data_IF_170595030780
#
_entry.id   IF_170595030780
#
_cell.length_a   1.000
_cell.length_b   1.000
_cell.length_c   1.000
_cell.angle_alpha   90.00
_cell.angle_beta   90.00
_cell.angle_gamma   90.00
#
_symmetry.space_group_name_H-M   'P 1'
#
loop_
_entity.id
_entity.type
_entity.pdbx_description
1 polymer ?
#
# COMPACT_ATOMS: atom_id res chain seq x y z
N UNK A 1 73.97 38.88 1.32
CA UNK A 1 73.88 38.10 -0.28
C UNK A 1 73.39 36.93 0.06
N UNK A 2 72.57 36.97 -1.30
CA UNK A 2 71.33 35.82 -1.58
C UNK A 2 70.39 35.60 -0.48
N UNK A 3 69.27 36.72 -1.42
CA UNK A 3 68.28 35.26 -2.66
C UNK A 3 67.60 34.31 -1.90
N UNK A 4 66.47 33.98 -1.79
CA UNK A 4 65.43 32.69 -1.54
C UNK A 4 63.71 33.34 -1.78
N UNK A 5 63.58 32.50 -2.92
CA UNK A 5 62.52 32.85 -3.61
C UNK A 5 60.95 32.50 -2.83
N UNK A 6 60.10 32.77 -2.79
CA UNK A 6 58.58 32.90 -2.52
C UNK A 6 57.59 31.86 -3.31
N UNK A 7 57.45 30.82 -2.90
CA UNK A 7 56.14 29.51 -3.97
C UNK A 7 55.08 29.84 -3.10
N UNK A 8 54.00 30.42 -3.69
CA UNK A 8 52.78 30.41 -3.81
C UNK A 8 51.84 28.76 -3.66
N UNK A 9 51.84 27.81 -2.21
CA UNK A 9 51.05 26.63 -2.51
C UNK A 9 49.75 27.17 -2.65
N UNK A 10 48.87 27.24 -3.41
CA UNK A 10 47.31 27.28 -3.28
C UNK A 10 46.98 25.59 -2.26
N UNK A 11 46.06 26.60 -1.71
CA UNK A 11 45.26 25.64 -0.44
C UNK A 11 43.73 25.37 -1.18
N UNK A 12 44.13 23.98 -1.94
CA UNK A 12 42.63 23.21 -2.34
C UNK A 12 41.88 23.28 -1.33
N UNK A 13 40.91 23.42 -1.54
CA UNK A 13 39.56 23.57 -0.80
C UNK A 13 39.20 22.16 -0.15
N UNK A 14 39.35 21.50 0.40
CA UNK A 14 38.50 19.98 0.33
C UNK A 14 37.16 20.60 0.91
N UNK A 15 36.04 19.73 -0.19
CA UNK A 15 34.53 19.81 0.17
C UNK A 15 34.82 18.87 1.09
N UNK A 16 34.25 19.35 2.30
CA UNK A 16 33.73 18.66 3.48
C UNK A 16 32.72 17.99 3.16
N UNK A 17 33.02 16.51 3.00
CA UNK A 17 31.95 15.58 3.01
C UNK A 17 31.15 15.33 4.28
N UNK A 18 29.71 16.11 4.41
CA UNK A 18 29.05 16.09 5.61
C UNK A 18 28.62 14.71 5.41
N UNK A 19 29.02 14.20 6.56
CA UNK A 19 28.36 12.46 6.92
C UNK A 19 27.36 12.84 7.19
N UNK A 20 26.27 12.15 7.39
CA UNK A 20 25.23 11.87 8.30
C UNK A 20 25.63 12.33 9.96
N UNK A 21 24.86 13.05 10.05
CA UNK A 21 25.03 13.53 11.30
C UNK A 21 24.10 12.80 12.49
N UNK A 22 23.44 11.92 12.81
CA UNK A 22 23.07 10.90 13.12
C UNK A 22 22.71 9.59 12.70
N UNK A 23 23.91 8.37 13.07
CA UNK A 23 23.62 7.05 13.52
C UNK A 23 22.26 6.65 14.02
N UNK A 24 21.11 5.89 13.46
CA UNK A 24 20.16 5.82 14.13
C UNK A 24 20.53 4.33 14.85
N UNK A 25 19.89 4.45 16.61
CA UNK A 25 20.46 3.21 17.37
C UNK A 25 19.97 2.51 17.15
N UNK A 26 19.45 2.08 16.51
CA UNK A 26 18.67 0.64 15.89
C UNK A 26 19.30 0.08 14.57
N UNK A 27 20.07 0.50 13.89
CA UNK A 27 20.86 0.23 12.61
C UNK A 27 19.85 0.32 11.26
N UNK A 28 18.83 0.99 11.35
CA UNK A 28 17.73 1.03 10.28
C UNK A 28 18.64 2.36 9.18
N UNK A 29 18.54 1.80 8.02
CA UNK A 29 19.41 2.73 7.34
C UNK A 29 18.03 3.42 6.27
N UNK A 30 17.54 4.46 7.19
CA UNK A 30 16.24 5.12 6.38
C UNK A 30 16.75 6.29 5.02
N UNK A 31 18.12 6.35 4.96
CA UNK A 31 18.35 7.00 3.91
C UNK A 31 18.70 5.83 2.48
N UNK A 32 19.81 5.31 3.01
CA UNK A 32 19.61 3.73 1.80
C UNK A 32 18.34 3.44 1.10
N UNK A 33 17.19 3.04 2.31
CA UNK A 33 16.24 2.61 1.73
C UNK A 33 15.41 3.41 0.99
N UNK A 34 15.37 4.54 1.15
CA UNK A 34 15.03 5.74 0.45
C UNK A 34 15.66 5.56 -0.80
N UNK A 35 17.20 5.68 -0.77
CA UNK A 35 17.49 6.07 -2.30
C UNK A 35 16.99 4.60 -3.15
N UNK A 36 16.98 3.44 -2.65
CA UNK A 36 16.83 2.02 -2.91
C UNK A 36 15.00 2.00 -3.68
N UNK A 37 14.60 2.46 -2.83
CA UNK A 37 13.09 2.84 -3.09
C UNK A 37 12.58 3.55 -4.48
N UNK A 38 13.50 4.79 -4.38
CA UNK A 38 13.10 5.64 -5.58
C UNK A 38 13.87 4.87 -7.04
N UNK A 39 15.02 4.40 -6.39
CA UNK A 39 15.50 3.40 -7.94
C UNK A 39 14.71 2.51 -8.52
N UNK A 40 13.76 1.83 -7.71
CA UNK A 40 12.96 1.05 -8.19
C UNK A 40 11.69 1.60 -8.57
N UNK A 41 11.51 2.83 -8.03
CA UNK A 41 9.85 3.71 -8.78
C UNK A 41 10.45 3.97 -9.80
N UNK A 42 11.50 4.74 -10.30
CA UNK A 42 11.82 4.94 -11.62
C UNK A 42 11.70 3.53 -12.66
N UNK A 43 11.53 2.60 -12.09
CA UNK A 43 11.47 1.22 -12.84
C UNK A 43 9.98 0.64 -12.96
N UNK A 44 9.18 2.25 -12.27
CA UNK A 44 7.40 1.52 -11.85
C UNK A 44 7.41 0.87 -11.19
N UNK A 45 8.01 0.40 -10.19
CA UNK A 45 8.12 -0.47 -9.49
C UNK A 45 8.16 0.40 -7.78
N UNK A 46 6.60 0.40 -6.98
CA UNK A 46 6.47 1.39 -5.93
C UNK A 46 6.07 0.30 -4.79
N UNK A 47 6.92 0.31 -4.29
CA UNK A 47 7.01 -0.82 -2.26
C UNK A 47 6.41 0.75 -1.51
N UNK A 48 5.88 -0.12 -0.82
CA UNK A 48 5.26 0.91 0.69
C UNK A 48 4.29 0.40 1.56
N UNK A 49 4.18 0.75 2.56
CA UNK A 49 2.77 0.09 3.65
C UNK A 49 1.29 0.72 3.36
N UNK A 50 0.77 -0.47 3.62
CA UNK A 50 -0.57 -0.28 3.86
C UNK A 50 -1.18 0.33 4.79
N UNK A 51 -0.56 1.41 5.52
CA UNK A 51 -0.92 2.54 6.80
C UNK A 51 0.68 3.36 6.65
N UNK A 52 0.74 4.36 7.33
CA UNK A 52 1.51 5.07 7.62
C UNK A 52 1.57 5.50 9.00
N UNK A 53 0.65 5.97 9.88
CA UNK A 53 0.33 6.26 11.19
C UNK A 53 0.49 5.12 12.52
N UNK A 54 2.19 4.98 12.57
CA UNK A 54 2.32 3.93 13.38
C UNK A 54 3.58 4.65 14.34
N UNK A 55 3.08 4.80 15.21
CA UNK A 55 4.11 5.31 16.31
C UNK A 55 5.70 4.65 16.80
N UNK A 56 5.43 3.10 16.73
CA UNK A 56 6.16 1.73 16.79
C UNK A 56 7.28 2.45 15.77
N UNK A 57 6.94 2.88 14.68
CA UNK A 57 8.36 3.00 13.39
C UNK A 57 9.08 4.65 13.69
N UNK A 58 9.07 5.27 15.13
CA UNK A 58 9.70 6.21 15.43
C UNK A 58 11.28 5.56 16.02
N UNK A 59 12.42 6.48 15.15
CA UNK A 59 13.76 6.09 15.43
C UNK A 59 13.95 5.12 13.85
N UNK A 60 12.81 4.58 13.06
CA UNK A 60 13.13 4.16 11.46
C UNK A 60 12.61 4.68 10.60
N UNK A 61 11.51 5.14 10.40
CA UNK A 61 11.03 6.13 9.59
C UNK A 61 10.99 7.25 9.85
N UNK A 62 10.40 7.80 11.00
CA UNK A 62 10.05 8.92 11.91
C UNK A 62 11.14 9.91 12.58
N UNK A 63 11.42 10.81 12.63
CA UNK A 63 12.12 11.32 13.70
C UNK A 63 11.71 12.15 15.07
N UNK A 64 11.60 11.21 15.80
CA UNK A 64 10.61 11.77 17.39
C UNK A 64 10.79 13.27 17.21
N UNK A 65 11.66 14.18 17.06
CA UNK A 65 11.91 15.29 17.21
C UNK A 65 11.33 16.27 16.46
N UNK A 66 10.34 15.87 15.48
CA UNK A 66 9.74 16.92 14.98
C UNK A 66 7.93 16.34 14.83
N UNK A 67 8.08 15.77 16.18
CA UNK A 67 6.20 15.54 16.36
C UNK A 67 6.77 16.02 18.29
N UNK A 68 7.44 17.17 18.65
CA UNK A 68 7.69 17.69 20.20
C UNK A 68 6.41 18.95 19.69
N UNK A 69 6.13 19.05 20.74
CA UNK A 69 5.08 20.33 21.28
C UNK A 69 5.32 20.71 22.83
N UNK A 70 5.98 21.64 23.17
CA UNK A 70 6.13 22.38 24.45
C UNK A 70 7.44 21.37 24.91
N UNK A 71 8.03 20.72 24.36
CA UNK A 71 9.46 19.31 24.49
C UNK A 71 8.81 18.25 25.07
N UNK A 72 7.63 17.38 24.18
CA UNK A 72 7.35 16.79 25.00
C UNK A 72 6.59 16.14 22.98
N UNK A 73 6.68 14.68 23.21
CA UNK A 73 5.88 13.98 22.30
C UNK A 73 4.41 14.21 22.51
N UNK A 74 4.25 14.88 20.70
CA UNK A 74 3.12 15.06 20.39
C UNK A 74 1.89 14.15 19.28
N UNK A 75 1.30 13.21 19.93
CA UNK A 75 0.20 12.16 18.91
C UNK A 75 -0.30 12.96 18.00
N UNK A 76 -0.93 14.44 18.64
CA UNK A 76 -1.84 14.23 17.58
C UNK A 76 -1.26 15.21 16.25
N UNK A 77 0.42 16.13 16.62
CA UNK A 77 0.97 16.24 15.23
C UNK A 77 1.34 15.48 14.86
N UNK A 78 1.91 13.93 15.30
CA UNK A 78 2.05 13.00 14.96
C UNK A 78 1.06 12.57 13.90
N UNK A 79 -0.09 11.91 14.18
CA UNK A 79 -0.99 11.40 13.70
C UNK A 79 -1.39 12.73 12.21
N UNK A 80 -1.41 14.02 12.73
CA UNK A 80 -1.55 14.58 11.02
C UNK A 80 -0.33 15.01 10.21
N UNK A 81 0.86 15.21 11.37
CA UNK A 81 2.45 15.69 9.96
C UNK A 81 3.33 14.65 9.41
N UNK A 82 2.88 13.22 10.21
CA UNK A 82 3.65 11.82 9.67
C UNK A 82 4.06 11.34 8.53
N UNK A 83 3.02 11.64 7.30
CA UNK A 83 2.87 11.56 6.10
C UNK A 83 3.67 12.54 5.35
N UNK A 84 4.49 13.64 5.61
CA UNK A 84 4.81 14.21 5.51
C UNK A 84 6.69 13.24 4.98
N UNK A 85 6.73 12.90 6.14
CA UNK A 85 8.10 12.36 6.72
C UNK A 85 8.22 11.19 6.14
N UNK A 86 6.97 10.11 6.05
CA UNK A 86 7.11 9.06 5.34
C UNK A 86 7.17 9.31 3.73
N UNK A 87 6.81 10.30 2.97
CA UNK A 87 6.60 10.36 1.98
C UNK A 87 8.71 10.54 1.32
N UNK A 88 9.01 11.05 2.45
CA UNK A 88 10.51 11.48 1.76
C UNK A 88 11.05 9.45 1.65
N UNK A 89 10.68 8.65 2.62
CA UNK A 89 11.05 7.49 2.47
C UNK A 89 10.51 6.31 0.98
N UNK A 90 9.04 6.33 1.19
CA UNK A 90 8.21 5.53 0.40
C UNK A 90 7.80 6.19 -0.66
N UNK A 91 7.54 6.09 -2.13
CA UNK A 91 7.30 6.22 -3.02
C UNK A 91 5.32 6.11 -3.12
N UNK A 92 5.16 5.20 -2.21
CA UNK A 92 3.41 4.87 -2.05
C UNK A 92 2.81 4.74 -0.60
N UNK A 93 1.46 4.74 -0.91
CA UNK A 93 0.99 4.06 0.33
C UNK A 93 -0.25 3.40 0.35
N UNK A 94 -1.07 2.40 0.73
CA UNK A 94 -1.96 2.16 0.81
C UNK A 94 -3.18 2.73 1.90
N UNK A 95 -3.67 3.53 1.35
CA UNK A 95 -5.15 4.18 2.53
C UNK A 95 -6.09 3.40 2.66
N UNK A 96 -6.64 3.00 4.59
CA UNK A 96 -7.67 2.54 4.36
C UNK A 96 -8.86 2.78 4.84
N UNK A 97 -8.40 4.57 5.61
CA UNK A 97 -9.41 5.68 5.63
C UNK A 97 -10.60 5.98 4.34
N UNK A 98 -10.46 6.10 3.46
CA UNK A 98 -10.81 5.67 2.29
C UNK A 98 -12.68 4.36 2.22
N UNK A 99 -12.06 3.67 2.83
CA UNK A 99 -12.93 2.68 2.89
C UNK A 99 -14.06 2.52 4.19
N UNK A 100 -14.52 3.41 4.61
CA UNK A 100 -15.67 3.05 5.53
C UNK A 100 -16.43 4.60 5.55
N UNK A 101 -15.91 5.22 4.88
CA UNK A 101 -17.01 6.46 4.22
C UNK A 101 -16.27 7.08 2.91
N UNK A 102 -16.83 7.69 2.14
CA UNK A 102 -16.59 8.75 0.97
C UNK A 102 -15.77 9.78 1.84
N UNK A 103 -14.71 9.80 1.29
CA UNK A 103 -14.18 11.33 1.51
C UNK A 103 -14.34 12.67 1.32
N UNK A 104 -14.42 13.78 1.89
CA UNK A 104 -14.96 15.21 0.92
C UNK A 104 -13.55 15.79 0.24
N UNK A 105 -14.15 16.50 -0.50
CA UNK A 105 -13.25 17.21 -1.35
C UNK A 105 -12.00 17.59 -0.31
N UNK A 106 -12.44 18.68 0.46
CA UNK A 106 -11.58 18.85 1.65
C UNK A 106 -10.68 18.09 1.96
N UNK A 107 -11.05 16.84 2.97
CA UNK A 107 -9.80 15.80 2.70
C UNK A 107 -8.74 15.40 1.55
N UNK A 108 -9.61 15.19 0.62
CA UNK A 108 -8.16 15.05 -0.58
C UNK A 108 -7.52 16.32 -0.86
N UNK A 109 -7.92 16.99 -0.57
CA UNK A 109 -7.23 18.14 -0.60
C UNK A 109 -5.79 18.53 0.96
N UNK A 110 -6.55 17.98 1.67
CA UNK A 110 -5.08 18.07 2.98
C UNK A 110 -4.28 16.91 2.67
N UNK A 111 -4.66 15.89 2.17
CA UNK A 111 -4.32 14.86 1.90
C UNK A 111 -2.95 14.63 0.93
N UNK A 112 -3.31 14.79 -0.19
CA UNK A 112 -2.59 15.18 -1.29
C UNK A 112 -1.61 16.64 -1.07
N UNK A 113 -1.87 17.43 -0.24
CA UNK A 113 -1.26 18.66 -0.16
C UNK A 113 0.10 18.00 0.62
N UNK A 114 0.02 16.91 1.41
CA UNK A 114 0.87 16.76 2.60
C UNK A 114 2.09 16.22 1.74
N UNK A 115 1.96 15.91 0.49
CA UNK A 115 2.75 14.88 -0.52
C UNK A 115 3.55 15.19 -1.51
N UNK A 116 4.81 15.20 -2.21
CA UNK A 116 5.35 15.71 -3.45
C UNK A 116 4.43 15.40 -4.42
N UNK A 117 4.46 15.66 -5.88
CA UNK A 117 3.67 15.34 -6.91
C UNK A 117 3.74 13.88 -7.51
N UNK A 118 5.25 13.42 -7.34
CA UNK A 118 5.39 12.07 -7.81
C UNK A 118 4.97 10.73 -7.02
N UNK A 119 4.30 11.01 -5.25
CA UNK A 119 3.81 10.26 -4.82
C UNK A 119 2.68 9.60 -4.90
N UNK A 120 2.22 8.19 -4.70
CA UNK A 120 1.06 7.81 -5.20
C UNK A 120 0.39 7.04 -4.30
N UNK A 121 -0.96 7.76 -4.01
CA UNK A 121 -1.72 6.70 -3.20
C UNK A 121 -2.31 5.43 -3.66
N UNK A 122 -3.01 4.75 -3.46
CA UNK A 122 -3.42 3.65 -3.63
C UNK A 122 -4.79 3.68 -2.42
N UNK A 123 -5.77 3.81 -2.76
CA UNK A 123 -6.87 3.56 -1.78
C UNK A 123 -7.60 2.56 -2.07
N UNK A 124 -8.26 1.62 -1.48
CA UNK A 124 -9.76 0.71 -1.00
C UNK A 124 -10.88 1.76 -1.06
N UNK A 125 -11.14 1.30 -2.14
CA UNK A 125 -12.96 1.67 -2.00
C UNK A 125 -13.91 1.59 -1.34
N UNK A 126 -14.54 2.78 -1.08
CA UNK A 126 -15.36 2.64 0.21
C UNK A 126 -16.21 0.98 0.09
N UNK A 127 -16.35 0.67 1.33
CA UNK A 127 -17.16 -0.69 1.39
C UNK A 127 -18.69 -0.76 1.15
N UNK A 128 -19.24 1.02 1.08
CA UNK A 128 -20.79 0.63 0.61
C UNK A 128 -21.09 0.30 -0.95
N UNK A 129 -19.68 0.14 -1.83
CA UNK A 129 -19.79 0.02 -2.93
C UNK A 129 -19.23 -1.53 -2.90
N UNK A 130 -18.59 -2.30 -2.37
CA UNK A 130 -17.93 -3.42 -2.38
C UNK A 130 -18.50 -4.64 -1.07
N UNK A 131 -19.53 -4.21 0.11
CA UNK A 131 -20.05 -5.00 0.70
C UNK A 131 -21.58 -5.33 0.02
N UNK A 132 -21.44 -6.36 -0.03
CA UNK A 132 -22.60 -6.92 -0.34
C UNK A 132 -23.90 -7.17 0.73
N UNK A 133 -23.68 -7.53 1.93
CA UNK A 133 -24.49 -7.63 3.29
C UNK A 133 -23.14 -6.75 4.19
N UNK A 134 -24.32 -5.93 4.59
CA UNK A 134 -23.13 -5.11 5.69
C UNK A 134 -22.93 -6.13 7.09
N UNK A 135 -21.49 -6.38 7.46
CA UNK A 135 -21.20 -6.76 8.56
C UNK A 135 -21.99 -6.51 9.98
N UNK A 136 -22.34 -7.37 10.66
CA UNK A 136 -23.21 -7.30 11.94
C UNK A 136 -21.53 -6.86 13.07
N UNK A 137 -21.84 -5.52 12.81
CA UNK A 137 -21.16 -4.93 13.55
C UNK A 137 -21.34 -3.65 14.10
N UNK A 138 -21.33 -2.98 15.18
CA UNK A 138 -21.78 -1.47 15.65
C UNK A 138 -22.23 -0.64 14.66
N UNK A 139 -21.21 -0.42 13.96
CA UNK A 139 -20.63 0.68 13.32
C UNK A 139 -21.62 1.14 12.35
N UNK A 140 -22.56 -0.52 11.94
CA UNK A 140 -23.95 -0.07 10.79
C UNK A 140 -25.06 0.05 11.43
N UNK A 141 -25.18 -0.47 12.73
CA UNK A 141 -26.38 -0.22 13.54
C UNK A 141 -27.42 -0.82 12.87
N UNK A 142 -28.50 -0.84 12.51
CA UNK A 142 -29.95 -1.04 11.98
C UNK A 142 -29.51 -1.74 10.72
N UNK A 143 -28.57 -1.40 10.30
CA UNK A 143 -28.06 -2.31 8.67
C UNK A 143 -27.62 -3.25 8.91
N UNK A 144 -26.58 -3.69 9.73
CA UNK A 144 -26.00 -5.13 10.11
C UNK A 144 -26.80 -5.68 9.83
N UNK A 145 -26.03 -6.79 9.17
CA UNK A 145 -27.06 -8.62 8.60
C UNK A 145 -27.79 -8.06 7.52
N UNK A 146 -28.25 -6.85 6.99
CA UNK A 146 -28.77 -6.52 5.43
C UNK A 146 -28.39 -6.34 4.46
N UNK A 147 -28.86 -6.40 3.04
CA UNK A 147 -28.20 -6.52 2.08
C UNK A 147 -27.68 -5.06 1.86
N UNK A 148 -26.91 -4.42 1.03
CA UNK A 148 -26.15 -3.26 0.49
C UNK A 148 -27.04 -2.87 -0.47
N UNK A 149 -28.03 -2.04 -0.99
CA UNK A 149 -28.74 -1.82 -2.30
C UNK A 149 -27.27 -1.14 -3.07
N UNK A 150 -26.69 -0.20 -2.37
CA UNK A 150 -25.48 0.65 -2.74
C UNK A 150 -24.92 -0.63 -3.71
N UNK A 151 -24.36 -2.13 -3.52
CA UNK A 151 -23.42 -2.67 -3.63
C UNK A 151 -23.25 -2.98 -5.11
N UNK A 152 -22.08 -2.27 -5.74
CA UNK A 152 -21.63 -2.49 -7.18
C UNK A 152 -22.31 -1.23 -7.81
N UNK A 153 -22.61 -0.67 -7.26
CA UNK A 153 -23.16 1.14 -8.19
C UNK A 153 -21.85 1.84 -8.41
N UNK A 154 -22.13 1.46 -9.62
CA UNK A 154 -20.99 2.50 -10.71
C UNK A 154 -21.55 3.98 -10.63
N UNK A 155 -22.43 3.94 -10.71
CA UNK A 155 -23.11 5.77 -10.55
C UNK A 155 -23.02 6.33 -9.01
N UNK A 156 -23.14 5.47 -7.91
CA UNK A 156 -22.50 6.04 -6.51
C UNK A 156 -21.17 6.28 -6.58
N UNK A 157 -20.50 5.13 -7.02
CA UNK A 157 -18.82 5.25 -6.86
C UNK A 157 -18.28 7.00 -7.59
N UNK A 158 -18.71 6.84 -8.82
CA UNK A 158 -18.76 7.48 -9.91
C UNK A 158 -19.16 9.32 -8.90
N UNK A 159 -19.76 9.77 -8.85
CA UNK A 159 -20.59 10.45 -8.22
C UNK A 159 -19.83 10.88 -6.56
N UNK A 160 -19.72 10.33 -5.80
CA UNK A 160 -19.51 10.50 -4.47
C UNK A 160 -18.14 9.94 -4.16
N UNK A 161 -16.77 9.21 -5.01
CA UNK A 161 -15.52 9.12 -4.99
C UNK A 161 -15.04 9.57 -6.09
N UNK A 162 -15.32 8.87 -7.50
CA UNK A 162 -14.34 9.44 -8.65
C UNK A 162 -14.04 10.69 -8.78
N UNK A 163 -15.70 11.28 -9.05
CA UNK A 163 -14.96 12.50 -9.42
C UNK A 163 -14.70 13.67 -8.57
N UNK A 164 -14.58 13.77 -7.06
CA UNK A 164 -14.08 14.20 -6.19
C UNK A 164 -12.33 14.16 -6.36
N UNK A 165 -12.07 12.72 -6.60
CA UNK A 165 -10.92 12.13 -6.74
C UNK A 165 -10.05 12.55 -7.86
N UNK A 166 -10.76 13.22 -8.91
CA UNK A 166 -10.37 13.50 -10.50
C UNK A 166 -8.95 14.27 -10.63
N UNK A 167 -9.51 15.29 -9.79
CA UNK A 167 -8.08 16.75 -9.91
C UNK A 167 -6.98 15.63 -9.22
N UNK A 168 -6.97 14.77 -8.62
CA UNK A 168 -5.47 14.33 -7.94
C UNK A 168 -5.32 12.50 -8.56
N UNK A 169 -5.79 12.75 -10.21
CA UNK A 169 -5.94 10.82 -10.69
C UNK A 169 -4.31 10.96 -10.91
N UNK A 170 -3.40 11.74 -10.87
CA UNK A 170 -1.53 11.36 -11.19
C UNK A 170 -1.58 11.34 -10.09
N UNK A 171 -1.70 11.63 -8.83
CA UNK A 171 -1.56 10.99 -7.46
C UNK A 171 -1.95 9.68 -7.02
N UNK A 172 -2.58 9.26 -7.68
CA UNK A 172 -3.52 8.17 -7.54
C UNK A 172 -3.11 6.99 -8.31
N UNK A 173 -2.82 6.08 -7.72
CA UNK A 173 -1.54 5.05 -8.16
C UNK A 173 -3.14 3.96 -9.11
N UNK A 174 -3.99 3.51 -7.43
CA UNK A 174 -4.48 2.37 -8.02
C UNK A 174 -5.93 2.03 -6.72
N UNK A 175 -7.03 2.24 -7.26
CA UNK A 175 -8.48 2.02 -6.91
C UNK A 175 -8.44 0.30 -6.67
N UNK A 176 -8.31 0.22 -5.04
CA UNK A 176 -8.37 -1.65 -5.05
C UNK A 176 -10.18 -1.56 -4.48
N UNK A 177 -10.67 -2.35 -5.54
CA UNK A 177 -12.08 -3.06 -5.06
C UNK A 177 -11.79 -4.73 -3.53
N UNK A 178 -11.70 -3.88 -2.61
CA UNK A 178 -11.57 -4.93 -1.60
C UNK A 178 -12.99 -5.93 -1.11
N UNK A 179 -12.84 -6.65 -1.43
CA UNK A 179 -14.44 -7.84 -1.32
C UNK A 179 -14.23 -8.70 -0.37
N UNK A 180 -14.81 -8.73 0.59
CA UNK A 180 -14.61 -9.60 2.31
C UNK A 180 -15.22 -10.78 1.77
N UNK A 181 -14.66 -11.79 2.49
CA UNK A 181 -15.25 -13.21 1.86
C UNK A 181 -16.72 -13.06 2.08
N UNK A 182 -16.90 -13.55 1.41
CA UNK A 182 -18.40 -13.87 0.61
C UNK A 182 -19.03 -14.86 1.36
N UNK A 183 -20.11 -15.00 2.27
CA UNK A 183 -20.55 -16.37 2.21
C UNK A 183 -21.71 -16.99 1.66
N UNK A 184 -22.25 -18.26 1.40
CA UNK A 184 -23.14 -18.87 0.91
C UNK A 184 -24.42 -17.93 0.84
N UNK A 185 -24.81 -17.15 1.63
CA UNK A 185 -25.80 -16.16 1.20
C UNK A 185 -25.85 -14.97 0.77
N UNK A 186 -24.44 -14.50 0.33
CA UNK A 186 -23.87 -13.15 -0.26
C UNK A 186 -23.94 -14.23 -2.36
N UNK A 187 -23.06 -14.73 -2.34
CA UNK A 187 -22.90 -15.59 -3.52
C UNK A 187 -22.76 -17.03 -3.49
N UNK A 188 -23.80 -18.26 -3.87
CA UNK A 188 -23.79 -19.38 -4.14
C UNK A 188 -22.20 -19.67 -4.89
N UNK A 189 -22.13 -19.58 -5.84
CA UNK A 189 -20.88 -19.37 -6.74
C UNK A 189 -20.37 -18.38 -7.13
N UNK A 190 -19.18 -18.50 -7.79
CA UNK A 190 -18.32 -17.15 -8.15
C UNK A 190 -18.81 -16.66 -9.52
N UNK A 191 -19.59 -17.22 -10.37
CA UNK A 191 -20.42 -16.78 -11.87
C UNK A 191 -21.36 -15.86 -11.48
N UNK A 192 -21.98 -16.12 -10.01
CA UNK A 192 -23.01 -15.62 -9.21
C UNK A 192 -22.37 -14.06 -9.75
N UNK A 193 -21.13 -14.23 -8.83
CA UNK A 193 -20.41 -12.85 -8.75
C UNK A 193 -20.01 -12.20 -9.93
N UNK A 194 -19.50 -12.45 -10.67
CA UNK A 194 -18.68 -12.25 -11.93
C UNK A 194 -20.09 -11.87 -12.78
N UNK A 195 -21.42 -12.18 -12.56
CA UNK A 195 -22.44 -11.62 -13.18
C UNK A 195 -22.74 -10.37 -13.00
N UNK A 196 -22.33 -10.05 -11.78
CA UNK A 196 -22.82 -8.55 -11.36
C UNK A 196 -21.26 -7.67 -11.24
N UNK A 197 -20.25 -7.85 -11.35
CA UNK A 197 -19.06 -7.62 -11.32
C UNK A 197 -18.89 -7.13 -12.44
N UNK A 198 -18.41 -8.21 -13.65
CA UNK A 198 -18.35 -7.47 -15.05
C UNK A 198 -19.25 -6.58 -15.24
N UNK A 199 -20.54 -5.97 -15.50
CA UNK A 199 -21.47 -4.81 -15.93
C UNK A 199 -20.46 -3.88 -15.10
N UNK A 200 -20.59 -3.53 -13.65
CA UNK A 200 -20.18 -3.11 -12.61
C UNK A 200 -18.71 -2.35 -13.61
N UNK A 201 -17.37 -3.39 -13.64
CA UNK A 201 -16.30 -2.47 -14.21
C UNK A 201 -16.42 -2.19 -14.95
N UNK A 202 -17.34 -2.65 -16.42
CA UNK A 202 -17.48 -2.23 -17.69
C UNK A 202 -17.90 -0.77 -17.81
N UNK A 203 -18.51 -0.34 -16.48
CA UNK A 203 -19.34 1.45 -16.68
C UNK A 203 -18.04 1.87 -15.77
N UNK A 204 -16.89 1.54 -15.52
CA UNK A 204 -15.69 2.68 -14.58
C UNK A 204 -15.43 3.66 -16.08
N UNK A 205 -15.29 4.39 -15.17
CA UNK A 205 -14.12 5.64 -16.48
C UNK A 205 -12.66 5.51 -16.34
N UNK A 206 -12.51 4.98 -17.82
CA UNK A 206 -10.91 5.01 -17.82
C UNK A 206 -9.34 6.04 -16.73
N UNK A 207 -9.51 7.05 -16.39
CA UNK A 207 -8.84 7.89 -16.14
C UNK A 207 -8.23 7.01 -14.57
N UNK A 208 -8.79 6.14 -14.30
CA UNK A 208 -8.03 5.54 -12.98
C UNK A 208 -7.65 4.18 -13.19
N UNK A 209 -6.84 3.49 -12.97
CA UNK A 209 -6.31 2.00 -12.68
C UNK A 209 -7.06 1.12 -11.44
N UNK A 210 -7.49 0.25 -11.88
CA UNK A 210 -9.07 -0.66 -10.88
C UNK A 210 -7.59 -1.77 -10.79
N UNK A 211 -7.73 -2.51 -9.41
CA UNK A 211 -7.68 -3.78 -9.11
C UNK A 211 -8.88 -4.60 -8.21
N UNK A 212 -8.89 -5.50 -7.63
CA UNK A 212 -9.79 -6.64 -7.38
C UNK A 212 -9.36 -7.50 -6.75
N UNK A 213 -9.41 -6.99 -4.99
CA UNK A 213 -9.03 -7.97 -4.28
C UNK A 213 -10.39 -8.64 -3.48
N UNK A 214 -9.62 -10.25 -3.90
CA UNK A 214 -11.12 -11.31 -3.38
C UNK A 214 -10.09 -12.28 -2.31
N UNK A 215 -11.11 -12.10 -1.49
CA UNK A 215 -11.36 -13.38 0.04
C UNK A 215 -11.76 -14.57 -0.22
N UNK A 216 -12.00 -14.82 -1.40
CA UNK A 216 -12.81 -16.50 -1.30
C UNK A 216 -11.66 -16.79 -2.49
N UNK A 217 -10.70 -18.17 -1.83
CA UNK A 217 -10.00 -19.14 -2.57
C UNK A 217 -10.65 -19.69 -3.92
N UNK A 218 -11.89 -19.95 -3.43
CA UNK A 218 -12.73 -20.89 -4.73
C UNK A 218 -13.55 -19.86 -5.97
N UNK A 219 -13.06 -18.80 -5.27
CA UNK A 219 -13.45 -18.07 -6.82
C UNK A 219 -11.80 -17.53 -7.49
N UNK A 220 -11.00 -17.94 -7.31
CA UNK A 220 -9.78 -17.74 -8.21
C UNK A 220 -10.06 -18.60 -9.26
N UNK A 221 -10.69 -18.43 -10.65
CA UNK A 221 -10.87 -19.26 -11.03
C UNK A 221 -11.02 -18.83 -12.61
N UNK A 222 -10.93 -19.66 -13.91
CA UNK A 222 -10.14 -18.71 -14.76
C UNK A 222 -11.65 -17.86 -15.60
N UNK A 223 -12.67 -18.42 -15.19
CA UNK A 223 -13.86 -17.00 -15.37
C UNK A 223 -13.61 -15.87 -14.59
N UNK A 224 -12.79 -15.64 -13.35
CA UNK A 224 -12.39 -14.87 -12.66
C UNK A 224 -11.71 -13.70 -13.42
N UNK A 225 -10.31 -14.69 -13.92
CA UNK A 225 -9.34 -13.98 -14.58
C UNK A 225 -9.19 -13.28 -15.88
N UNK A 226 -10.75 -14.33 -16.31
CA UNK A 226 -10.70 -13.45 -17.63
C UNK A 226 -11.68 -12.44 -18.14
N UNK A 227 -12.37 -12.60 -17.23
CA UNK A 227 -13.31 -11.19 -16.33
C UNK A 227 -12.68 -9.73 -16.17
N UNK A 228 -11.38 -9.89 -15.69
CA UNK A 228 -10.99 -8.66 -14.89
C UNK A 228 -10.03 -8.79 -16.48
N UNK A 229 -9.27 -9.61 -17.04
CA UNK A 229 -8.82 -9.29 -18.43
C UNK A 229 -9.26 -8.40 -19.14
N UNK A 230 -10.32 -8.69 -19.16
CA UNK A 230 -11.56 -8.29 -20.64
C UNK A 230 -11.79 -6.76 -20.25
N UNK A 231 -11.63 -6.51 -18.44
CA UNK A 231 -11.74 -5.16 -17.97
C UNK A 231 -10.53 -4.46 -18.58
N UNK A 232 -9.89 -4.81 -18.25
CA UNK A 232 -8.31 -4.15 -18.12
C UNK A 232 -7.68 -4.12 -16.71
N UNK A 233 -8.46 -4.72 -15.28
CA UNK A 233 -8.60 -4.79 -14.06
C UNK A 233 -7.43 -5.73 -13.77
N UNK A 234 -6.79 -5.44 -12.48
CA UNK A 234 -5.76 -6.02 -12.01
C UNK A 234 -6.40 -6.92 -10.87
N UNK A 235 -5.85 -8.09 -11.16
CA UNK A 235 -5.64 -8.95 -9.82
C UNK A 235 -5.19 -8.52 -8.52
N UNK A 236 -5.77 -8.40 -7.57
CA UNK A 236 -4.67 -8.38 -6.50
C UNK A 236 -4.35 -9.61 -5.61
N UNK A 237 -2.73 -9.72 -5.74
CA UNK A 237 -2.12 -10.86 -5.05
C UNK A 237 -1.91 -10.96 -3.73
N UNK A 238 -2.81 -11.34 -3.07
CA UNK A 238 -2.73 -10.94 -1.69
C UNK A 238 -2.53 -11.62 -0.26
N UNK A 239 -1.53 -11.97 0.33
CA UNK A 239 -1.20 -12.54 1.68
C UNK A 239 -2.54 -11.83 2.58
N UNK A 240 -3.29 -13.18 3.10
CA UNK A 240 -4.37 -13.24 3.68
C UNK A 240 -5.00 -14.46 4.54
N UNK A 241 -5.46 -14.73 5.64
CA UNK A 241 -5.59 -15.56 6.69
C UNK A 241 -6.05 -16.99 5.51
N UNK A 242 -6.79 -16.68 5.13
CA UNK A 242 -7.43 -17.80 4.45
C UNK A 242 -6.98 -17.78 2.89
N UNK A 243 -6.50 -17.23 2.37
CA UNK A 243 -5.70 -16.90 1.16
C UNK A 243 -4.82 -18.16 0.65
N UNK A 244 -4.90 -18.40 -0.61
CA UNK A 244 -3.39 -19.41 -0.79
C UNK A 244 -1.82 -18.37 -0.61
N UNK A 245 -0.95 -19.32 -0.51
CA UNK A 245 -0.06 -18.32 -0.53
C UNK A 245 0.40 -17.19 -1.47
N UNK A 246 1.15 -16.68 -1.50
CA UNK A 246 1.48 -15.38 -2.72
C UNK A 246 1.88 -16.37 -3.77
N UNK A 247 3.09 -17.55 -3.90
CA UNK A 247 3.17 -18.37 -4.73
C UNK A 247 2.67 -18.88 -5.77
N UNK A 248 1.68 -19.04 -4.76
CA UNK A 248 0.70 -20.38 -5.40
C UNK A 248 -0.52 -19.49 -6.45
N UNK A 249 -1.04 -18.23 -5.88
CA UNK A 249 -1.60 -17.35 -6.55
C UNK A 249 -0.95 -16.83 -7.70
N UNK A 250 0.47 -16.17 -7.72
CA UNK A 250 1.21 -16.12 -9.00
C UNK A 250 1.48 -17.49 -9.89
N UNK A 251 1.54 -18.06 -9.52
CA UNK A 251 1.50 -19.65 -10.37
C UNK A 251 0.42 -19.76 -10.75
N UNK A 252 -0.98 -19.07 -10.80
CA UNK A 252 -2.22 -19.72 -11.58
C UNK A 252 -1.83 -18.81 -12.73
N UNK A 253 -2.48 -19.70 -14.01
CA UNK A 253 -2.22 -19.32 -15.25
C UNK A 253 -3.55 -18.21 -15.31
N UNK A 254 -2.78 -17.44 -16.21
CA UNK A 254 -3.55 -16.08 -16.32
C UNK A 254 -4.10 -14.90 -15.46
N UNK A 255 -3.54 -15.21 -14.14
CA UNK A 255 -3.41 -14.01 -12.94
C UNK A 255 -3.09 -13.20 -13.52
N UNK A 256 -1.82 -12.58 -14.28
CA UNK A 256 -2.10 -11.55 -14.83
C UNK A 256 -2.89 -10.78 -15.84
N UNK A 257 -3.30 -9.55 -15.24
CA UNK A 257 -5.05 -9.19 -15.73
C UNK A 257 -5.51 -7.76 -16.79
N UNK A 258 -3.90 -7.48 -15.97
CA UNK A 258 -3.86 -6.03 -16.33
C UNK A 258 -2.16 -5.84 -16.91
N UNK A 259 -2.30 -4.46 -17.43
CA UNK A 259 -0.67 -4.37 -17.80
C UNK A 259 -0.01 -3.63 -16.27
N UNK A 260 -0.57 -3.61 -15.40
CA UNK A 260 -0.09 -3.31 -13.33
C UNK A 260 -0.05 -4.52 -13.06
N UNK A 261 0.55 -4.62 -12.06
CA UNK A 261 0.38 -5.46 -10.97
C UNK A 261 0.11 -5.00 -9.58
N UNK A 262 -0.69 -5.70 -8.76
CA UNK A 262 -0.57 -4.79 -7.35
C UNK A 262 -0.10 -6.70 -6.28
N UNK A 263 0.09 -6.05 -5.22
CA UNK A 263 0.25 -7.37 -3.88
C UNK A 263 0.26 -6.35 -2.96
N UNK A 264 -0.63 -6.88 -2.34
CA UNK A 264 -1.32 -7.13 -0.20
C UNK A 264 -0.93 -7.99 0.32
N UNK A 265 0.58 -7.58 1.29
CA UNK A 265 1.17 -8.46 1.74
C UNK A 265 0.93 -8.12 3.17
N UNK A 266 -0.52 -8.56 3.39
CA UNK A 266 -1.06 -8.02 4.87
C UNK A 266 -0.98 -9.26 6.16
N UNK A 267 -1.42 -10.49 6.19
CA UNK A 267 -1.28 -10.99 6.97
C UNK A 267 -0.79 -12.52 6.72
N UNK A 268 -0.35 -13.69 7.43
CA UNK A 268 0.19 -15.01 7.15
C UNK A 268 -0.72 -15.77 7.10
N UNK A 269 -1.27 -16.49 5.77
CA UNK A 269 -2.00 -17.21 6.07
C UNK A 269 -2.35 -18.73 7.38
N UNK A 270 -3.20 -18.49 8.05
CA UNK A 270 -3.58 -19.34 9.14
C UNK A 270 -3.83 -18.56 10.49
N UNK A 271 -3.38 -17.37 10.34
CA UNK A 271 -3.10 -16.41 11.66
C UNK A 271 -4.26 -15.44 11.43
N UNK A 272 -5.38 -15.21 12.72
CA UNK A 272 -6.29 -14.37 12.79
C UNK A 272 -5.30 -13.02 13.06
N UNK A 273 -6.55 -11.79 12.76
CA UNK A 273 -6.08 -10.69 12.71
C UNK A 273 -5.74 -10.39 14.10
N UNK A 274 -6.49 -10.55 14.95
CA UNK A 274 -6.46 -9.84 16.13
C UNK A 274 -4.92 -10.54 17.28
N UNK A 275 -4.65 -12.16 16.39
CA UNK A 275 -3.86 -12.81 17.14
C UNK A 275 -2.18 -11.77 16.80
N UNK A 276 -2.25 -11.69 15.31
CA UNK A 276 -1.20 -11.00 14.77
C UNK A 276 -0.97 -9.09 15.71
N UNK A 277 -2.40 -8.43 15.51
CA UNK A 277 -2.05 -7.29 16.84
C UNK A 277 -1.46 -7.47 18.03
N UNK A 278 -2.14 -8.64 18.56
CA UNK A 278 -1.38 -9.03 20.06
C UNK A 278 -0.14 -9.43 20.10
N UNK A 279 0.18 -9.97 19.24
CA UNK A 279 1.48 -10.57 19.44
C UNK A 279 3.12 -9.41 18.53
N UNK A 280 1.98 -8.33 17.82
CA UNK A 280 3.15 -7.74 16.85
C UNK A 280 3.47 -6.37 17.91
N UNK A 281 2.01 -5.71 18.27
CA UNK A 281 1.88 -4.36 18.65
C UNK A 281 3.32 -4.25 19.40
N UNK A 282 4.01 -2.77 19.43
CA UNK A 282 3.47 -1.54 18.66
C UNK A 282 4.12 -1.94 17.48
N UNK A 283 4.68 -3.01 16.65
CA UNK A 283 5.08 -2.57 15.32
C UNK A 283 6.49 -2.33 15.60
N UNK A 284 7.84 -2.38 16.50
CA UNK A 284 8.69 -2.01 16.24
C UNK A 284 9.87 -2.88 15.94
N UNK A 285 9.54 -4.42 15.31
CA UNK A 285 10.81 -5.08 15.09
C UNK A 285 9.83 -6.29 14.64
N UNK A 286 11.09 -6.93 13.77
CA UNK A 286 10.18 -8.31 12.83
C UNK A 286 10.15 -9.13 13.69
N UNK A 287 9.00 -9.84 14.41
CA UNK A 287 8.91 -10.80 15.36
C UNK A 287 8.99 -12.30 14.51
N UNK A 288 7.78 -12.68 13.55
CA UNK A 288 8.16 -13.81 13.03
C UNK A 288 8.27 -13.65 11.38
N UNK A 289 9.41 -13.93 10.79
CA UNK A 289 9.96 -13.59 9.27
C UNK A 289 9.03 -14.59 8.87
N UNK A 290 8.84 -14.02 7.29
CA UNK A 290 7.93 -15.08 6.56
C UNK A 290 8.98 -14.99 5.23
N UNK A 291 9.68 -15.85 4.67
CA UNK A 291 11.16 -15.94 3.94
C UNK A 291 9.90 -16.78 2.85
N UNK A 292 8.84 -17.19 2.43
CA UNK A 292 8.06 -17.47 2.12
C UNK A 292 7.18 -16.25 1.08
N UNK A 293 6.78 -15.71 1.84
CA UNK A 293 6.36 -14.34 1.14
C UNK A 293 6.99 -13.20 1.20
N UNK A 294 8.21 -12.86 1.42
CA UNK A 294 9.57 -12.36 0.73
C UNK A 294 9.50 -12.26 -0.71
N UNK A 295 9.92 -13.92 -0.47
CA UNK A 295 10.52 -14.40 -1.84
C UNK A 295 9.40 -14.63 -2.76
N UNK A 296 8.21 -14.51 -2.43
CA UNK A 296 7.20 -14.55 -3.59
C UNK A 296 7.06 -12.71 -4.20
N UNK A 297 7.40 -11.80 -3.34
CA UNK A 297 7.02 -10.46 -3.53
C UNK A 297 8.41 -9.96 -4.17
N UNK A 298 9.66 -10.31 -4.27
CA UNK A 298 10.72 -10.67 -4.81
C UNK A 298 10.87 -10.67 -6.23
N UNK A 299 10.07 -12.34 -6.24
CA UNK A 299 9.57 -12.76 -8.09
C UNK A 299 8.38 -11.81 -8.96
N UNK A 300 7.41 -10.91 -8.16
CA UNK A 300 6.91 -9.55 -8.76
C UNK A 300 7.50 -8.74 -8.79
N UNK A 301 8.71 -8.25 -8.02
CA UNK A 301 9.64 -6.92 -8.45
C UNK A 301 10.30 -7.65 -9.54
N UNK A 302 10.95 -8.69 -9.95
CA UNK A 302 11.49 -8.77 -11.13
C UNK A 302 10.53 -8.99 -12.01
N UNK A 303 9.81 -9.71 -12.19
CA UNK A 303 8.52 -9.48 -12.99
C UNK A 303 8.08 -8.50 -13.40
N UNK A 304 7.78 -7.52 -12.82
CA UNK A 304 7.47 -6.04 -13.24
C UNK A 304 8.60 -5.35 -13.95
N UNK A 305 9.63 -5.47 -13.51
CA UNK A 305 10.85 -5.15 -13.88
C UNK A 305 11.03 -5.76 -15.56
N UNK A 306 11.17 -7.37 -15.81
CA UNK A 306 11.01 -8.12 -16.30
C UNK A 306 10.17 -7.61 -18.02
N UNK A 307 8.83 -7.34 -17.66
CA UNK A 307 7.78 -7.15 -18.41
C UNK A 307 7.32 -5.37 -18.35
N UNK A 308 8.33 -4.81 -17.75
CA UNK A 308 8.02 -3.22 -17.67
C UNK A 308 7.14 -2.39 -17.49
N UNK A 309 6.13 -3.69 -16.19
CA UNK A 309 4.97 -3.25 -15.50
C UNK A 309 5.62 -2.22 -14.66
N UNK A 310 3.95 -1.98 -14.28
CA UNK A 310 4.03 -1.43 -13.00
C UNK A 310 3.57 -2.15 -11.67
N UNK A 311 4.28 -2.29 -10.85
CA UNK A 311 3.96 -2.59 -9.51
C UNK A 311 3.23 -2.06 -8.25
N UNK A 312 2.39 -2.25 -7.99
CA UNK A 312 2.10 -1.57 -6.72
C UNK A 312 2.23 -2.43 -5.31
N UNK A 313 3.21 -2.59 -4.91
CA UNK A 313 3.37 -3.61 -3.92
C UNK A 313 3.13 -2.68 -2.22
N UNK A 314 2.03 -3.41 -1.58
CA UNK A 314 1.92 -2.73 0.08
C UNK A 314 2.29 -4.11 1.32
N UNK A 315 3.04 -3.62 1.72
CA UNK A 315 3.12 -4.29 3.30
C UNK A 315 2.35 -4.25 4.15
N UNK A 316 1.85 -5.06 5.11
CA UNK A 316 1.56 -4.53 6.59
C UNK A 316 2.37 -5.26 7.79
N UNK A 317 2.01 -3.98 8.88
CA UNK A 317 3.02 -5.25 10.13
C UNK A 317 2.52 -6.34 10.52
N UNK A 318 0.93 -6.46 10.32
CA UNK A 318 0.63 -7.90 10.88
C UNK A 318 0.84 -9.12 9.83
N UNK A 319 2.08 -8.72 8.95
CA UNK A 319 2.77 -9.93 8.03
C UNK A 319 3.71 -10.66 8.94
N UNK A 320 4.65 -9.77 9.35
CA UNK A 320 5.81 -9.84 10.28
C UNK A 320 6.08 -9.49 11.39
N UNK A 321 5.39 -8.27 12.10
CA UNK A 321 5.57 -7.33 13.35
C UNK A 321 6.15 -6.04 12.53
N UNK A 322 6.78 -5.87 11.77
CA UNK A 322 6.98 -3.99 11.03
C UNK A 322 7.50 -4.02 9.66
N UNK A 323 6.52 -3.70 9.23
CA UNK A 323 6.58 -3.27 7.25
C UNK A 323 7.87 -2.94 6.59
N UNK A 324 8.31 -1.38 7.51
CA UNK A 324 9.75 -0.84 7.10
C UNK A 324 10.92 -1.94 7.07
N UNK A 325 10.95 -2.79 7.74
CA UNK A 325 11.74 -4.05 8.03
C UNK A 325 11.53 -4.73 7.05
N UNK A 326 10.57 -5.16 6.80
CA UNK A 326 9.94 -6.34 6.14
C UNK A 326 10.53 -5.49 4.59
N UNK A 327 10.13 -4.02 4.10
CA UNK A 327 10.53 -3.60 3.26
C UNK A 327 12.11 -3.64 2.41
N UNK A 328 12.94 -3.30 3.86
CA UNK A 328 13.99 -3.35 3.62
C UNK A 328 14.62 -4.58 3.27
N UNK A 329 14.35 -5.70 3.58
CA UNK A 329 14.83 -6.87 3.46
C UNK A 329 13.90 -7.21 1.90
N UNK A 330 13.84 -6.75 1.78
CA UNK A 330 13.21 -7.60 -0.27
C UNK A 330 14.62 -6.62 -1.08
N UNK A 331 14.38 -4.96 -0.87
CA UNK A 331 15.25 -4.49 -1.46
C UNK A 331 16.52 -4.05 -1.43
N UNK A 332 16.89 -5.15 0.09
CA UNK A 332 18.57 -5.37 0.50
C UNK A 332 19.13 -6.59 -0.73
N UNK A 333 20.04 -6.47 -1.13
CA UNK A 333 20.36 -7.36 -1.67
C UNK A 333 21.05 -8.60 -0.68
#
# INVERSE_FOLDING_TARGET
MNHGESEGGGRALRADMVGPLFDDPAGFNRAGLAVRLRALAAQNVLIGGSSWKYEGWLGQVYSRERYLARGRFSTRLFQTECLREYAETFPTVCGDFAFYQFPTAEFWRKLFGQTPSHFRFAFKVPEQITCKVFPAHPRYGSQGGRENPGFLDAGALEEMFLRPLLPYRRQTGVLIFEFGAFGQRSFAAADEFLSRLDPFLAALPPEFRYAVEIRNPEFLSAGYFCCLRSRRVAHVYNAWSRMPELRRQIAIPGSVTADFLVCRALLRRGRLYEQAVASFSPYTEVRDPNPEARESMRVLISRARDEKKFLFLFVNNRLEGNAPLTILSLVDP
#
